data_IF_374173363530
#
_entry.id   IF_374173363530
#
_cell.length_a   1.000
_cell.length_b   1.000
_cell.length_c   1.000
_cell.angle_alpha   90.00
_cell.angle_beta   90.00
_cell.angle_gamma   90.00
#
_symmetry.space_group_name_H-M   'P 1'
#
loop_
_entity.id
_entity.type
_entity.pdbx_description
1 polymer ?
#
# COMPACT_ATOMS: atom_id res chain seq x y z
N UNK A 1 6.22 -16.05 8.82
CA UNK A 1 6.71 -15.22 10.09
C UNK A 1 6.03 -13.78 9.65
N UNK A 2 5.99 -13.33 10.37
CA UNK A 2 5.72 -11.64 10.35
C UNK A 2 6.41 -10.62 9.29
N UNK A 3 6.60 -9.53 9.38
CA UNK A 3 7.56 -8.20 9.51
C UNK A 3 7.45 -7.23 9.92
N UNK A 4 8.37 -6.57 10.77
CA UNK A 4 8.13 -5.39 11.82
C UNK A 4 8.11 -4.49 10.93
N UNK A 5 7.37 -3.22 10.33
CA UNK A 5 7.67 -2.32 9.21
C UNK A 5 8.29 -1.05 10.39
N UNK A 6 8.98 0.00 9.66
CA UNK A 6 10.05 0.99 10.56
C UNK A 6 9.33 1.76 10.79
N UNK A 7 7.56 1.58 10.27
CA UNK A 7 6.87 3.38 11.40
C UNK A 7 6.18 2.66 12.33
N UNK A 8 5.70 3.63 13.52
CA UNK A 8 5.05 3.46 14.24
C UNK A 8 3.79 4.21 14.28
N UNK A 9 2.85 3.73 15.33
CA UNK A 9 1.26 3.72 14.68
C UNK A 9 1.13 5.24 15.81
N UNK A 10 1.86 5.74 16.74
CA UNK A 10 1.76 7.20 17.16
C UNK A 10 0.47 7.06 17.57
N UNK A 11 -0.64 8.29 16.83
CA UNK A 11 -1.63 8.72 17.12
C UNK A 11 -2.36 8.43 15.85
N UNK A 12 -1.73 7.96 14.66
CA UNK A 12 -2.46 8.00 13.54
C UNK A 12 -3.66 7.05 13.21
N UNK A 13 -4.04 5.90 13.86
CA UNK A 13 -5.24 5.18 13.92
C UNK A 13 -6.53 5.96 14.74
N UNK A 14 -6.29 7.03 15.77
CA UNK A 14 -7.28 7.98 16.43
C UNK A 14 -7.43 9.00 15.16
N UNK A 15 -6.57 9.54 14.70
CA UNK A 15 -6.55 10.30 13.53
C UNK A 15 -7.23 10.24 12.01
N UNK A 16 -7.19 8.99 12.06
CA UNK A 16 -8.29 8.14 11.30
C UNK A 16 -9.61 8.28 11.54
N UNK A 17 -9.86 7.75 12.63
CA UNK A 17 -11.53 7.93 13.41
C UNK A 17 -12.19 9.28 13.37
N UNK A 18 -11.46 10.14 14.13
CA UNK A 18 -11.15 11.14 13.81
C UNK A 18 -11.92 12.45 12.67
N UNK A 19 -11.10 12.37 11.91
CA UNK A 19 -11.24 12.35 10.50
C UNK A 19 -12.47 11.77 9.77
N UNK A 20 -12.69 10.87 10.09
CA UNK A 20 -14.06 10.12 9.13
C UNK A 20 -13.40 9.25 8.25
N UNK A 21 -12.14 8.99 8.22
CA UNK A 21 -11.74 7.77 6.96
C UNK A 21 -11.62 7.01 7.69
N UNK A 22 -12.27 6.11 8.58
CA UNK A 22 -12.67 5.13 9.03
C UNK A 22 -13.83 5.13 9.92
N UNK A 23 -15.14 4.39 9.74
CA UNK A 23 -15.91 4.24 10.24
C UNK A 23 -15.61 3.06 10.90
N UNK A 24 -15.54 3.40 12.64
CA UNK A 24 -15.12 2.40 13.66
C UNK A 24 -15.90 1.19 13.64
N UNK A 25 -17.34 0.66 13.26
CA UNK A 25 -18.38 0.19 13.09
C UNK A 25 -18.26 -1.00 12.16
N UNK A 26 -18.46 0.06 10.79
CA UNK A 26 -17.57 -0.95 9.72
C UNK A 26 -16.78 -1.89 9.64
N UNK A 27 -15.43 -1.04 10.60
CA UNK A 27 -13.77 -1.58 10.51
C UNK A 27 -14.32 -2.74 11.52
N UNK A 28 -14.80 -2.71 12.53
CA UNK A 28 -15.60 -3.93 13.63
C UNK A 28 -15.81 -5.11 12.56
N UNK A 29 -17.03 -4.84 11.59
CA UNK A 29 -17.55 -5.48 11.35
C UNK A 29 -17.28 -6.16 10.76
N UNK A 30 -16.16 -5.49 9.63
CA UNK A 30 -15.36 -6.36 8.51
C UNK A 30 -14.48 -7.48 8.96
N UNK A 31 -13.96 -7.06 10.36
CA UNK A 31 -12.69 -7.62 10.92
C UNK A 31 -13.43 -8.90 12.16
N UNK A 32 -14.60 -8.61 12.16
CA UNK A 32 -15.04 -9.77 13.22
C UNK A 32 -14.87 -11.03 13.22
N UNK A 33 -14.72 -11.46 12.48
CA UNK A 33 -14.42 -12.77 12.48
C UNK A 33 -12.55 -13.16 12.19
N UNK A 34 -11.94 -12.11 12.66
CA UNK A 34 -10.46 -12.16 12.67
C UNK A 34 -10.04 -11.85 13.65
N UNK A 35 -9.59 -12.59 14.18
CA UNK A 35 -9.21 -12.83 16.30
C UNK A 35 -8.12 -11.66 15.61
N UNK A 36 -7.23 -11.81 15.03
CA UNK A 36 -5.83 -11.12 14.78
C UNK A 36 -6.38 -9.75 14.44
N UNK A 37 -6.70 -9.86 13.55
CA UNK A 37 -7.31 -8.19 13.17
C UNK A 37 -8.16 -7.44 14.17
N UNK A 38 -9.05 -7.85 15.14
CA UNK A 38 -9.96 -7.68 16.51
C UNK A 38 -8.26 -6.93 17.53
N UNK A 39 -7.44 -7.87 17.33
CA UNK A 39 -6.22 -7.60 18.16
C UNK A 39 -5.68 -6.11 17.70
N UNK A 40 -5.72 -5.66 16.27
CA UNK A 40 -5.06 -4.37 15.92
C UNK A 40 -5.80 -3.55 15.72
N UNK A 41 -7.12 -3.93 16.05
CA UNK A 41 -8.24 -2.22 16.12
C UNK A 41 -7.53 -1.55 17.58
N UNK A 42 -7.26 -2.23 18.83
CA UNK A 42 -6.50 -1.48 19.57
C UNK A 42 -5.76 -0.19 19.52
N UNK A 43 -4.91 -0.76 18.13
CA UNK A 43 -4.28 0.50 17.69
C UNK A 43 -4.93 2.13 16.76
N UNK A 44 -6.60 1.13 17.09
CA UNK A 44 -6.80 2.65 16.07
C UNK A 44 -7.65 3.54 17.22
N UNK A 45 -7.47 2.97 18.07
CA UNK A 45 -8.44 3.84 19.43
C UNK A 45 -7.44 4.29 20.81
N UNK A 46 -5.87 3.82 20.65
CA UNK A 46 -5.16 4.32 21.87
C UNK A 46 -3.93 4.80 21.28
N UNK A 47 -3.02 5.62 21.34
CA UNK A 47 -1.84 5.96 21.15
C UNK A 47 -0.99 5.24 21.06
N UNK A 48 0.22 4.53 20.19
CA UNK A 48 1.09 3.21 20.72
C UNK A 48 2.14 3.89 20.03
N UNK A 49 3.73 3.68 20.55
CA UNK A 49 4.92 3.81 19.91
C UNK A 49 5.08 2.46 19.29
N UNK A 50 4.46 1.61 19.20
CA UNK A 50 4.69 0.63 18.82
C UNK A 50 5.07 0.35 17.14
N UNK A 51 5.96 -0.27 16.39
CA UNK A 51 6.08 -0.65 15.28
C UNK A 51 4.77 -1.24 14.44
N UNK A 52 4.38 -0.51 13.25
CA UNK A 52 3.39 -1.56 12.71
C UNK A 52 4.05 -2.70 12.29
N UNK A 53 3.05 -3.48 11.98
CA UNK A 53 3.48 -5.03 11.72
C UNK A 53 2.56 -5.89 10.42
N UNK A 54 3.60 -6.04 9.51
CA UNK A 54 2.50 -7.28 8.06
C UNK A 54 2.79 -8.60 8.45
N UNK A 55 1.75 -8.91 8.19
CA UNK A 55 1.88 -10.47 8.18
C UNK A 55 0.48 -10.92 7.17
N UNK A 56 0.52 -12.66 7.03
CA UNK A 56 -0.77 -13.23 6.03
C UNK A 56 -2.18 -12.76 6.67
N UNK A 57 -1.79 -12.71 7.82
CA UNK A 57 -3.39 -12.90 8.88
C UNK A 57 -3.59 -11.45 8.71
N UNK A 58 -2.95 -10.34 9.10
CA UNK A 58 -3.28 -8.87 9.21
C UNK A 58 -3.34 -7.54 8.01
N UNK A 59 -2.64 -8.49 6.75
CA UNK A 59 -2.47 -8.31 4.92
C UNK A 59 -3.68 -7.14 4.94
N UNK A 60 -4.64 -7.56 4.78
CA UNK A 60 -6.08 -6.97 4.74
C UNK A 60 -6.20 -5.66 5.86
N UNK A 61 -6.10 -5.60 6.96
CA UNK A 61 -6.27 -4.67 8.04
C UNK A 61 -5.28 -3.57 7.55
N UNK A 62 -4.22 -3.65 7.03
CA UNK A 62 -2.71 -3.15 7.05
C UNK A 62 -2.97 -2.56 5.50
N UNK A 63 -3.70 -3.06 4.76
CA UNK A 63 -3.55 -1.93 3.54
C UNK A 63 -4.92 -1.09 3.56
N UNK A 64 -6.24 -1.98 4.40
CA UNK A 64 -7.53 -0.95 4.56
C UNK A 64 -7.16 0.06 5.52
N UNK A 65 -6.06 0.32 6.21
CA UNK A 65 -5.57 1.56 7.16
C UNK A 65 -5.07 2.03 6.74
N UNK A 66 -3.73 1.69 5.54
CA UNK A 66 -2.88 2.66 5.10
C UNK A 66 -3.53 3.34 3.87
N UNK A 67 -4.59 2.41 2.87
CA UNK A 67 -5.17 3.27 2.14
C UNK A 67 -5.81 4.09 2.90
N UNK A 68 -6.87 4.17 4.03
CA UNK A 68 -7.48 5.46 5.07
C UNK A 68 -6.86 6.44 5.20
N UNK A 69 -5.87 6.26 5.59
CA UNK A 69 -4.23 7.09 5.59
C UNK A 69 -3.90 7.58 4.56
N UNK A 70 -3.69 7.24 3.77
CA UNK A 70 -3.56 7.76 1.90
C UNK A 70 -4.70 8.72 1.41
N UNK A 71 -5.70 8.26 1.92
CA UNK A 71 -7.15 9.22 0.83
C UNK A 71 -7.20 10.58 1.79
N UNK A 72 -6.96 10.55 3.27
CA UNK A 72 -7.35 11.40 3.82
C UNK A 72 -5.90 12.50 4.05
N UNK A 73 -4.86 12.04 4.43
CA UNK A 73 -3.42 12.68 4.27
C UNK A 73 -3.56 13.52 3.06
N UNK A 74 -3.10 14.88 3.92
CA UNK A 74 -3.02 16.04 2.97
C UNK A 74 -1.43 15.92 1.73
N UNK A 75 -1.51 15.87 0.99
CA UNK A 75 -0.11 15.62 0.09
C UNK A 75 -0.37 16.11 -1.28
N UNK A 76 0.92 16.53 -2.08
CA UNK A 76 0.61 17.54 -3.16
C UNK A 76 0.73 16.56 -4.14
N UNK A 77 0.77 15.45 -4.24
CA UNK A 77 0.70 14.12 -5.19
C UNK A 77 -0.36 13.98 -5.40
N UNK A 78 -1.48 13.99 -4.39
CA UNK A 78 -3.12 13.96 -4.79
C UNK A 78 -3.69 15.09 -5.00
N UNK A 79 -3.39 16.14 -4.69
CA UNK A 79 -3.88 17.78 -5.06
C UNK A 79 -3.19 18.00 -6.17
N UNK A 80 -2.04 17.91 -7.28
CA UNK A 80 -2.10 18.40 -8.04
C UNK A 80 -1.24 17.24 -9.32
N UNK A 81 -1.36 15.74 -8.64
CA UNK A 81 -0.47 14.76 -9.11
C UNK A 81 -1.41 13.87 -10.19
N UNK A 82 -1.32 13.02 -10.86
CA UNK A 82 -1.95 12.09 -11.87
C UNK A 82 -3.49 11.65 -11.75
N UNK A 83 -3.52 11.53 -10.26
CA UNK A 83 -4.97 11.16 -9.71
C UNK A 83 -6.00 12.37 -10.22
N UNK A 84 -5.74 13.73 -10.31
CA UNK A 84 -6.80 14.64 -10.77
C UNK A 84 -6.92 15.01 -11.72
N UNK A 85 -5.54 14.95 -12.66
CA UNK A 85 -5.30 15.10 -13.50
C UNK A 85 -5.53 14.02 -14.73
N UNK A 86 -5.64 13.58 -14.66
CA UNK A 86 -6.21 11.78 -15.50
C UNK A 86 -7.85 11.79 -15.13
N UNK A 87 -8.72 12.09 -13.77
CA UNK A 87 -9.44 12.05 -13.48
C UNK A 87 -10.47 13.04 -14.35
N UNK A 88 -9.91 13.41 -15.01
CA UNK A 88 -10.88 14.91 -15.41
C UNK A 88 -11.99 15.51 -14.65
N UNK A 89 -11.70 16.04 -13.46
CA UNK A 89 -12.50 16.97 -12.83
C UNK A 89 -13.28 15.64 -12.14
N UNK A 90 -13.72 14.27 -12.24
CA UNK A 90 -14.19 13.15 -11.34
C UNK A 90 -13.18 11.88 -10.91
N UNK A 91 -12.04 12.21 -10.32
CA UNK A 91 -11.48 11.48 -8.96
C UNK A 91 -12.33 10.52 -8.68
N UNK A 92 -13.38 10.20 -8.40
CA UNK A 92 -14.16 9.12 -7.84
C UNK A 92 -14.33 7.90 -8.64
N UNK A 93 -13.85 8.03 -10.18
CA UNK A 93 -14.16 7.10 -10.49
C UNK A 93 -12.71 5.67 -10.45
N UNK A 94 -11.93 5.87 -10.05
CA UNK A 94 -11.22 5.24 -9.12
C UNK A 94 -11.36 4.12 -8.29
N UNK A 95 -10.16 3.05 -8.29
CA UNK A 95 -10.89 1.89 -7.14
C UNK A 95 -10.52 2.63 -5.70
N UNK A 96 -9.52 3.38 -5.81
CA UNK A 96 -8.76 3.93 -4.53
C UNK A 96 -9.87 4.51 -4.32
N UNK A 97 -11.04 5.68 -4.79
CA UNK A 97 -11.59 6.58 -4.79
C UNK A 97 -13.00 6.19 -4.25
N UNK A 98 -13.67 6.01 -5.26
CA UNK A 98 -15.10 5.52 -5.79
C UNK A 98 -15.22 4.30 -4.77
N UNK A 99 -14.58 3.19 -4.59
CA UNK A 99 -14.14 2.05 -4.09
C UNK A 99 -14.07 2.30 -2.32
N UNK A 100 -13.52 3.33 -2.15
CA UNK A 100 -13.91 3.70 -0.60
C UNK A 100 -14.63 3.99 0.38
N UNK A 101 -15.74 2.75 0.80
CA UNK A 101 -17.01 2.66 1.47
C UNK A 101 -16.67 2.19 2.93
N UNK A 102 -15.58 2.07 3.75
CA UNK A 102 -15.47 1.80 4.89
C UNK A 102 -15.15 3.43 5.94
N UNK A 103 -15.22 4.66 5.22
CA UNK A 103 -15.10 5.79 5.85
C UNK A 103 -16.59 6.20 6.43
N UNK A 104 -16.41 7.15 7.65
CA UNK A 104 -18.13 7.62 8.23
C UNK A 104 -18.05 8.94 7.36
N UNK A 105 -17.50 9.28 6.98
CA UNK A 105 -18.01 10.47 5.59
C UNK A 105 -17.05 10.59 4.21
N UNK A 106 -18.23 10.38 3.05
CA UNK A 106 -17.77 10.53 1.75
C UNK A 106 -16.47 10.74 1.52
N UNK A 107 -15.68 9.72 0.66
CA UNK A 107 -14.57 9.82 0.13
C UNK A 107 -14.75 11.55 -0.30
N UNK A 108 -15.22 12.16 -0.86
CA UNK A 108 -14.98 13.60 -1.42
C UNK A 108 -14.52 14.38 -0.57
N UNK A 109 -14.76 14.20 0.62
CA UNK A 109 -15.12 15.14 2.04
C UNK A 109 -13.67 14.81 2.34
N UNK A 110 -12.98 13.95 2.28
CA UNK A 110 -11.67 13.48 3.74
C UNK A 110 -10.71 13.10 2.15
N UNK A 111 -10.66 13.56 1.19
CA UNK A 111 -9.87 13.28 -0.16
C UNK A 111 -8.74 14.43 0.30
N UNK A 112 -7.74 14.19 0.56
CA UNK A 112 -6.28 14.97 0.64
C UNK A 112 -6.93 16.21 1.55
N UNK A 113 -7.36 16.06 2.43
CA UNK A 113 -8.28 16.73 3.35
C UNK A 113 -7.68 17.44 4.91
N UNK A 114 -6.68 16.56 5.36
CA UNK A 114 -6.05 16.81 6.57
C UNK A 114 -4.74 16.41 6.36
N UNK A 115 -4.16 17.46 7.44
CA UNK A 115 -2.79 17.21 7.63
C UNK A 115 -2.64 16.35 9.08
N UNK A 116 -2.69 14.46 8.67
CA UNK A 116 -2.66 13.90 9.95
C UNK A 116 -0.96 13.89 10.27
N UNK A 117 -0.26 13.70 8.74
CA UNK A 117 1.41 14.17 9.37
C UNK A 117 1.79 15.48 8.56
N UNK A 118 2.26 16.31 9.20
CA UNK A 118 2.94 17.10 7.95
C UNK A 118 4.08 17.09 7.86
N UNK A 119 4.47 17.08 6.52
CA UNK A 119 5.49 17.02 5.38
C UNK A 119 6.18 18.31 5.11
N UNK A 120 7.07 18.67 5.20
CA UNK A 120 7.73 20.05 4.57
C UNK A 120 7.99 19.65 3.15
N UNK A 121 8.34 21.03 2.04
CA UNK A 121 8.22 20.93 0.83
C UNK A 121 9.28 19.97 0.05
N UNK A 122 10.37 20.10 1.53
CA UNK A 122 11.50 18.71 0.82
C UNK A 122 10.80 17.25 0.77
N UNK A 123 10.12 17.17 1.65
CA UNK A 123 9.72 16.06 2.10
C UNK A 123 8.78 15.15 1.35
N UNK A 124 7.51 16.39 1.25
CA UNK A 124 6.42 15.73 -0.75
C UNK A 124 7.41 15.76 -1.84
N UNK A 125 8.84 16.06 -1.62
CA UNK A 125 9.43 15.90 -2.83
C UNK A 125 9.81 14.21 -2.91
N UNK A 126 10.29 14.10 -1.73
CA UNK A 126 10.68 12.82 -1.46
C UNK A 126 9.64 11.36 -1.75
N UNK A 127 8.35 12.08 -1.14
CA UNK A 127 7.43 11.20 -1.22
C UNK A 127 7.11 10.64 -2.82
N UNK A 128 6.94 11.92 -3.56
CA UNK A 128 6.27 11.86 -5.04
C UNK A 128 7.88 11.35 -5.77
N UNK A 129 8.95 11.54 -5.28
CA UNK A 129 10.18 10.40 -6.30
C UNK A 129 10.24 9.05 -5.72
N UNK A 130 9.90 8.42 -4.70
CA UNK A 130 9.46 7.89 -4.26
C UNK A 130 8.10 7.17 -4.47
N UNK A 131 6.80 7.46 -4.70
CA UNK A 131 5.77 6.88 -5.36
C UNK A 131 5.98 6.63 -7.16
N UNK A 132 7.02 7.55 -7.19
CA UNK A 132 7.10 7.37 -8.57
C UNK A 132 7.71 5.81 -9.47
N UNK A 133 8.07 5.65 -8.42
CA UNK A 133 8.99 4.31 -8.46
C UNK A 133 8.42 2.87 -8.41
N UNK A 134 7.31 2.99 -7.65
CA UNK A 134 7.09 1.87 -6.65
C UNK A 134 5.51 1.21 -7.94
N UNK A 135 5.61 0.11 -7.86
CA UNK A 135 4.16 -0.67 -8.76
C UNK A 135 3.68 -1.68 -7.88
N UNK A 136 2.59 -2.07 -8.37
CA UNK A 136 1.79 -3.11 -7.49
C UNK A 136 1.50 -4.07 -8.81
N UNK A 137 1.35 -5.40 -8.46
CA UNK A 137 1.16 -6.26 -9.92
C UNK A 137 -0.27 -6.36 -10.41
N UNK A 138 -0.84 -5.61 -9.83
CA UNK A 138 -2.81 -5.57 -10.30
C UNK A 138 -2.69 -4.08 -11.09
N UNK A 139 -1.76 -2.80 -11.15
CA UNK A 139 -1.80 -1.95 -12.22
C UNK A 139 -1.01 -1.59 -13.43
N UNK A 140 -1.13 -1.00 -13.86
CA UNK A 140 0.31 -0.43 -14.95
C UNK A 140 0.97 1.04 -14.48
N UNK A 141 0.01 1.57 -13.55
CA UNK A 141 0.21 2.93 -13.10
C UNK A 141 1.23 2.94 -11.63
N UNK A 142 2.33 3.39 -11.43
CA UNK A 142 3.26 3.35 -10.02
C UNK A 142 1.81 4.52 -9.29
N UNK A 143 2.51 4.22 -7.85
CA UNK A 143 1.72 4.95 -6.23
C UNK A 143 1.61 6.18 -6.50
N UNK A 144 2.25 6.86 -7.60
CA UNK A 144 2.31 8.41 -7.71
C UNK A 144 1.04 8.59 -8.40
N UNK A 145 0.75 7.90 -8.86
CA UNK A 145 -1.04 7.63 -9.59
C UNK A 145 -1.68 6.57 -8.53
N UNK A 146 -2.03 7.09 -7.74
CA UNK A 146 -2.72 5.57 -6.79
C UNK A 146 -4.45 5.53 -7.30
N UNK A 147 -3.98 5.18 -8.15
CA UNK A 147 -5.88 4.77 -9.29
C UNK A 147 -6.68 3.22 -8.22
N UNK A 148 -5.80 2.72 -7.20
CA UNK A 148 -6.08 1.48 -6.51
C UNK A 148 -5.73 1.37 -5.06
N UNK A 149 -6.73 0.74 -4.73
CA UNK A 149 -6.24 0.96 -3.05
C UNK A 149 -5.02 0.28 -2.78
N UNK A 150 -4.30 -0.18 -2.81
CA UNK A 150 -2.71 -0.73 -2.78
C UNK A 150 -1.67 0.35 -3.50
N UNK A 151 -2.19 0.79 -4.62
CA UNK A 151 -1.57 2.04 -4.83
C UNK A 151 -1.90 3.55 -3.45
N UNK A 152 -3.24 3.61 -3.16
CA UNK A 152 -3.50 4.57 -2.10
C UNK A 152 -2.44 4.06 -0.42
N UNK A 153 -2.77 2.85 -0.47
CA UNK A 153 -1.71 2.29 0.58
C UNK A 153 -0.54 2.37 1.00
N UNK A 154 0.12 2.25 -0.48
CA UNK A 154 1.40 2.47 -0.62
C UNK A 154 2.14 4.33 -0.73
N UNK A 155 1.68 4.85 -1.09
CA UNK A 155 1.44 5.71 -0.88
C UNK A 155 1.46 6.91 1.03
N UNK A 156 0.32 5.67 1.35
CA UNK A 156 0.38 6.47 2.52
C UNK A 156 1.34 6.26 3.62
N UNK A 157 1.58 4.39 3.56
CA UNK A 157 2.96 4.30 4.00
C UNK A 157 4.17 5.13 3.79
N UNK A 158 4.53 5.86 2.47
CA UNK A 158 5.20 6.93 2.21
C UNK A 158 5.16 7.86 2.78
N UNK A 159 4.15 8.44 2.99
CA UNK A 159 4.28 9.87 3.58
C UNK A 159 4.17 9.46 5.18
N UNK A 160 3.48 8.28 5.62
CA UNK A 160 3.89 7.99 7.35
C UNK A 160 5.42 8.01 7.32
N UNK A 161 5.92 7.56 6.70
CA UNK A 161 7.76 6.68 6.94
C UNK A 161 8.77 8.39 6.55
N UNK A 162 8.12 8.80 5.85
CA UNK A 162 9.02 10.20 5.19
C UNK A 162 8.87 10.74 6.55
N UNK A 163 7.70 11.38 6.98
CA UNK A 163 7.46 12.23 8.13
C UNK A 163 7.74 11.55 9.23
N UNK A 164 8.03 10.12 9.70
CA UNK A 164 8.90 9.89 10.87
C UNK A 164 10.87 9.91 10.49
N UNK A 165 11.17 10.43 9.08
CA UNK A 165 12.22 10.47 8.71
C UNK A 165 12.96 9.09 8.89
N UNK A 166 12.42 8.53 8.45
CA UNK A 166 12.49 7.08 7.70
C UNK A 166 13.79 7.19 6.28
N UNK A 167 14.76 6.11 6.75
CA UNK A 167 15.44 6.39 4.78
C UNK A 167 14.62 5.55 3.68
N UNK A 168 15.24 5.98 2.37
CA UNK A 168 14.47 5.54 1.44
C UNK A 168 14.82 4.45 1.51
N UNK A 169 16.04 3.85 1.30
CA UNK A 169 16.32 2.71 1.40
C UNK A 169 15.55 1.71 2.15
N UNK A 170 15.19 2.04 3.22
CA UNK A 170 14.53 1.24 4.63
C UNK A 170 13.01 1.72 4.16
N UNK A 171 12.36 2.61 3.55
CA UNK A 171 10.97 2.17 2.74
C UNK A 171 11.11 1.42 1.74
N UNK A 172 11.93 1.35 0.89
CA UNK A 172 12.00 0.28 -0.22
C UNK A 172 11.97 -1.28 0.40
N UNK A 173 12.51 -1.33 1.12
CA UNK A 173 12.46 -2.89 1.59
C UNK A 173 11.16 -2.68 2.69
N UNK A 174 10.51 -2.17 3.64
CA UNK A 174 9.52 -1.94 4.06
C UNK A 174 8.30 -2.41 2.82
N UNK A 175 8.36 -1.61 1.82
CA UNK A 175 7.50 -1.75 1.13
C UNK A 175 7.60 -2.78 0.02
N UNK A 176 8.48 -3.37 -0.25
CA UNK A 176 9.33 -4.59 -0.52
C UNK A 176 7.98 -5.70 0.34
N UNK A 177 7.99 -5.69 1.69
CA UNK A 177 7.46 -6.48 2.83
C UNK A 177 5.61 -6.62 2.00
N UNK A 178 5.65 -5.07 2.47
CA UNK A 178 3.98 -4.63 2.28
C UNK A 178 3.77 -5.37 1.02
N UNK A 179 4.10 -5.10 -0.63
CA UNK A 179 3.72 -5.83 -1.62
C UNK A 179 3.77 -7.52 -1.21
N UNK A 180 4.64 -7.98 -0.88
CA UNK A 180 4.96 -9.16 -0.43
C UNK A 180 3.66 -10.32 0.19
N UNK A 181 3.38 -9.54 1.06
CA UNK A 181 2.18 -10.38 1.54
C UNK A 181 0.57 -9.62 0.75
N UNK A 182 0.99 -8.50 0.24
CA UNK A 182 -0.61 -8.01 -0.47
C UNK A 182 -0.40 -8.94 -1.63
N UNK A 183 0.48 -8.94 -2.32
CA UNK A 183 0.25 -10.58 -3.44
C UNK A 183 1.21 -11.48 -3.09
N UNK A 184 1.09 -12.03 -2.59
CA UNK A 184 1.96 -13.30 -2.11
C UNK A 184 2.09 -14.63 -3.22
N UNK A 185 1.43 -14.70 -4.40
CA UNK A 185 1.96 -15.52 -5.55
C UNK A 185 2.79 -14.79 -6.37
N UNK A 186 2.20 -13.46 -6.79
CA UNK A 186 3.11 -12.78 -7.80
C UNK A 186 4.37 -12.50 -7.18
N UNK A 187 4.90 -12.78 -6.26
CA UNK A 187 6.32 -12.26 -5.02
C UNK A 187 6.66 -13.57 -5.05
N UNK A 188 6.41 -14.46 -4.87
CA UNK A 188 6.93 -16.11 -5.23
C UNK A 188 7.33 -16.30 -6.73
N UNK A 189 6.46 -15.93 -7.40
CA UNK A 189 6.75 -16.26 -8.79
C UNK A 189 7.94 -15.35 -9.51
N UNK A 190 8.66 -13.99 -8.99
CA UNK A 190 9.00 -13.10 -8.76
C UNK A 190 10.55 -13.36 -7.85
N UNK A 191 10.22 -14.24 -6.70
CA UNK A 191 11.37 -15.06 -6.17
C UNK A 191 12.02 -15.89 -7.37
N UNK A 192 11.11 -16.78 -7.39
CA UNK A 192 11.61 -18.07 -8.72
C UNK A 192 11.82 -17.25 -9.34
N UNK A 193 11.82 -16.30 -10.36
CA UNK A 193 12.37 -15.82 -11.12
C UNK A 193 14.04 -15.14 -10.90
N UNK A 194 14.17 -14.46 -10.15
CA UNK A 194 15.36 -13.96 -9.06
C UNK A 194 16.23 -15.19 -9.13
N UNK A 195 15.61 -16.01 -8.93
CA UNK A 195 16.72 -17.76 -8.43
C UNK A 195 17.24 -18.46 -9.58
N UNK A 196 16.12 -17.79 -10.52
CA UNK A 196 16.41 -18.21 -12.02
C UNK A 196 17.86 -17.91 -12.69
N UNK A 197 18.37 -16.38 -12.15
CA UNK A 197 18.69 -15.38 -12.31
C UNK A 197 19.97 -15.55 -11.44
N UNK A 198 19.82 -16.60 -10.59
CA UNK A 198 20.88 -16.48 -9.46
C UNK A 198 21.39 -15.58 -8.76
N UNK A 199 20.62 -14.87 -7.98
CA UNK A 199 19.68 -13.51 -7.07
C UNK A 199 19.13 -14.36 -6.05
N UNK A 200 19.52 -14.58 -5.12
CA UNK A 200 18.83 -14.72 -3.83
C UNK A 200 17.69 -14.20 -3.41
N UNK A 201 16.67 -14.18 -2.73
CA UNK A 201 15.77 -13.11 -2.23
C UNK A 201 16.23 -12.08 -1.31
N UNK A 202 16.83 -12.03 -0.60
CA UNK A 202 17.65 -11.50 0.20
C UNK A 202 18.70 -10.54 0.02
N UNK A 203 19.02 -10.87 -1.77
CA UNK A 203 20.07 -10.07 -2.07
C UNK A 203 19.51 -9.31 -2.81
N UNK A 204 18.18 -8.93 -3.62
CA UNK A 204 18.03 -8.45 -4.57
C UNK A 204 17.64 -7.03 -3.86
N UNK A 205 17.52 -6.22 -4.85
CA UNK A 205 17.29 -4.57 -4.87
C UNK A 205 15.79 -4.62 -4.76
N UNK A 206 15.41 -3.78 -3.36
CA UNK A 206 13.82 -3.77 -2.99
C UNK A 206 13.34 -2.57 -4.37
N UNK A 207 14.20 -1.60 -4.69
CA UNK A 207 13.56 -0.49 -5.70
C UNK A 207 13.57 -1.02 -7.17
N UNK A 208 13.94 -2.32 -7.76
CA UNK A 208 14.13 -2.63 -8.89
C UNK A 208 12.99 -3.46 -9.00
N UNK A 209 12.77 -4.72 -7.47
CA UNK A 209 11.49 -5.63 -7.40
C UNK A 209 10.31 -4.69 -7.79
N UNK A 210 9.97 -3.71 -6.91
CA UNK A 210 8.59 -2.81 -6.61
C UNK A 210 8.72 -1.62 -8.09
N UNK A 211 9.63 -1.60 -9.18
CA UNK A 211 9.58 -1.21 -10.17
C UNK A 211 8.73 -1.78 -10.77
N UNK A 212 8.51 -0.81 -12.62
CA UNK A 212 7.05 -1.22 -13.32
C UNK A 212 8.20 -3.01 -13.89
N UNK A 213 9.13 -2.85 -14.04
CA UNK A 213 10.35 -4.41 -14.54
C UNK A 213 9.50 -5.39 -14.26
N UNK A 214 9.13 -5.47 -12.96
CA UNK A 214 8.35 -6.69 -11.96
C UNK A 214 7.54 -6.60 -11.29
N UNK A 215 6.78 -5.33 -10.60
CA UNK A 215 5.91 -5.31 -10.05
C UNK A 215 4.79 -4.39 -10.34
N UNK A 216 5.15 -3.92 -11.93
CA UNK A 216 3.53 -3.51 -12.70
C UNK A 216 2.86 -5.10 -13.30
N UNK A 217 1.19 -4.75 -13.66
CA UNK A 217 0.77 -5.16 -14.29
C UNK A 217 1.16 -6.12 -15.77
N UNK A 218 2.17 -5.56 -16.67
CA UNK A 218 2.88 -6.07 -17.40
C UNK A 218 3.95 -6.92 -16.91
N UNK A 219 4.54 -6.01 -16.29
CA UNK A 219 5.86 -6.41 -15.63
C UNK A 219 5.86 -8.57 -14.94
N UNK A 220 4.54 -8.08 -14.15
CA UNK A 220 4.14 -9.27 -13.36
C UNK A 220 3.86 -10.61 -14.17
N UNK A 221 3.22 -9.81 -14.89
CA UNK A 221 3.11 -11.00 -16.58
C UNK A 221 4.04 -11.88 -16.73
N UNK A 222 5.15 -10.95 -17.58
CA UNK A 222 6.27 -10.79 -18.10
C UNK A 222 7.03 -12.03 -16.75
N UNK A 223 7.02 -11.81 -15.37
CA UNK A 223 7.59 -12.52 -14.93
C UNK A 223 7.30 -14.04 -14.58
N UNK A 224 5.53 -14.47 -14.81
CA UNK A 224 5.02 -15.39 -15.16
C UNK A 224 5.04 -16.24 -15.71
N UNK A 225 5.06 -15.65 -17.38
CA UNK A 225 5.22 -16.26 -18.49
C UNK A 225 7.34 -16.71 -18.20
N UNK A 226 7.78 -15.96 -17.71
CA UNK A 226 9.70 -16.38 -17.53
C UNK A 226 9.56 -17.66 -16.92
N UNK A 227 8.75 -17.88 -16.00
CA UNK A 227 8.97 -19.20 -14.69
C UNK A 227 8.11 -20.46 -15.26
N UNK A 228 7.56 -20.31 -16.64
CA UNK A 228 6.33 -21.42 -16.67
C UNK A 228 6.53 -22.86 -16.85
N UNK A 229 8.01 -22.80 -17.05
CA UNK A 229 8.42 -24.33 -16.84
C UNK A 229 9.60 -24.82 -15.36
N UNK A 230 9.08 -23.75 -14.39
CA UNK A 230 9.60 -24.18 -12.96
C UNK A 230 9.01 -24.94 -12.12
N UNK A 231 8.70 -26.38 -12.08
CA UNK A 231 8.15 -27.01 -11.19
C UNK A 231 7.69 -26.55 -9.76
N UNK A 232 6.35 -26.56 -9.49
CA UNK A 232 5.64 -25.53 -8.83
C UNK A 232 4.77 -24.46 -9.48
N UNK A 233 4.61 -23.94 -10.78
CA UNK A 233 4.67 -22.54 -11.21
C UNK A 233 3.56 -23.15 -12.33
N UNK A 234 2.39 -23.36 -12.12
CA UNK A 234 1.59 -24.18 -13.24
C UNK A 234 0.65 -22.44 -13.93
N UNK A 235 0.22 -22.70 -14.63
CA UNK A 235 -0.97 -21.74 -15.57
C UNK A 235 -1.49 -22.04 -14.98
N UNK A 236 -2.50 -22.09 -13.93
CA UNK A 236 -3.61 -21.94 -14.21
C UNK A 236 -4.27 -20.70 -14.12
N UNK A 237 -4.99 -20.26 -14.96
CA UNK A 237 -5.66 -19.32 -15.25
C UNK A 237 -6.69 -18.84 -14.65
N UNK A 238 -6.64 -18.14 -13.10
CA UNK A 238 -7.66 -17.68 -12.17
C UNK A 238 -7.61 -16.26 -12.85
N UNK A 239 -8.81 -15.98 -13.43
CA UNK A 239 -9.47 -14.65 -13.90
C UNK A 239 -9.80 -14.08 -12.28
N UNK A 240 -9.83 -12.94 -12.65
CA UNK A 240 -10.57 -12.12 -11.52
C UNK A 240 -11.91 -12.42 -11.43
N UNK A 241 -12.47 -13.11 -10.45
CA UNK A 241 -13.36 -13.37 -9.73
C UNK A 241 -13.13 -14.44 -8.18
N UNK A 242 -13.48 -13.83 -6.98
CA UNK A 242 -14.88 -13.35 -6.20
C UNK A 242 -14.05 -12.16 -5.72
#
# INVERSE_FOLDING_TARGET
>A
KGYQLSIRWNDIGKKLLESGAIDKTKYDELFTNDSFSKEQMGYLSTDSGDHMMINEQNSRFMVNTLWAFGLVNKASVLDDGSIKTYGKGDFMSYASTGGWTLGAKPTREIFSSQELVKLTPEQEEIVRKIAQTIYRPCCGNSAEFPDCNHGMAALGYVEIAVSQGISQEQIYKDLLALNSFWFPQQYVEIAAYMNQQKTEWKDVDPKLILSSQYSSSKGSQSVKQSIQGVPGFSIQGGGCGA
#
